data_IF_162586335434
#
_entry.id   IF_162586335434
#
_cell.length_a   1.000
_cell.length_b   1.000
_cell.length_c   1.000
_cell.angle_alpha   90.00
_cell.angle_beta   90.00
_cell.angle_gamma   90.00
#
_symmetry.space_group_name_H-M   'P 1'
#
loop_
_entity.id
_entity.type
_entity.pdbx_description
1 polymer ?
#
# COMPACT_ATOMS: atom_id res chain seq x y z
N UNK A 1 -31.33 5.02 -18.87
CA UNK A 1 -30.03 4.75 -19.36
C UNK A 1 -28.86 5.10 -18.49
N UNK A 2 -28.94 6.90 -18.13
CA UNK A 2 -28.27 7.48 -17.43
C UNK A 2 -28.32 7.44 -16.09
N UNK A 3 -29.60 7.60 -15.33
CA UNK A 3 -29.94 6.84 -13.90
C UNK A 3 -29.58 5.44 -13.27
N UNK A 4 -29.51 4.96 -14.23
CA UNK A 4 -29.33 3.47 -13.56
C UNK A 4 -27.92 3.22 -13.43
N UNK A 5 -26.94 3.99 -14.39
CA UNK A 5 -25.97 3.81 -14.10
C UNK A 5 -25.42 4.46 -13.04
N UNK A 6 -26.03 5.87 -12.75
CA UNK A 6 -25.26 6.70 -11.46
C UNK A 6 -25.63 6.23 -10.24
N UNK A 7 -26.73 5.63 -10.09
CA UNK A 7 -27.22 4.35 -9.01
C UNK A 7 -26.13 3.10 -8.48
N UNK A 8 -25.55 2.39 -9.86
CA UNK A 8 -24.56 1.34 -9.34
C UNK A 8 -23.62 2.25 -8.93
N UNK A 9 -23.08 3.44 -9.65
CA UNK A 9 -22.22 4.28 -9.07
C UNK A 9 -22.23 4.40 -7.61
N UNK A 10 -23.31 5.09 -7.37
CA UNK A 10 -23.10 5.53 -6.05
C UNK A 10 -23.24 4.31 -4.88
N UNK A 11 -23.63 3.24 -5.55
CA UNK A 11 -23.68 2.09 -4.86
C UNK A 11 -22.06 1.69 -4.76
N UNK A 12 -21.41 2.08 -5.58
CA UNK A 12 -19.86 1.12 -5.64
C UNK A 12 -18.73 1.61 -5.10
N UNK A 13 -19.35 3.36 -4.65
CA UNK A 13 -18.28 4.23 -4.06
C UNK A 13 -19.14 3.78 -2.39
N UNK A 14 -20.13 3.73 -2.38
CA UNK A 14 -20.34 3.60 -0.46
C UNK A 14 -20.13 2.07 -0.44
N UNK A 15 -20.34 0.93 -1.35
CA UNK A 15 -19.47 -0.38 -0.78
C UNK A 15 -17.89 -0.24 -0.96
N UNK A 16 -16.85 0.38 -1.65
CA UNK A 16 -15.79 0.70 -1.13
C UNK A 16 -15.31 1.63 -0.22
N UNK A 17 -15.95 2.58 0.18
CA UNK A 17 -15.94 3.48 1.31
C UNK A 17 -16.13 2.61 2.46
N UNK A 18 -17.16 1.66 2.49
CA UNK A 18 -17.40 0.64 3.50
C UNK A 18 -16.15 -0.04 3.91
N UNK A 19 -15.51 -0.86 2.98
CA UNK A 19 -14.51 -2.04 2.92
C UNK A 19 -13.31 -1.32 3.32
N UNK A 20 -13.16 -0.09 2.86
CA UNK A 20 -12.12 0.68 3.66
C UNK A 20 -11.95 1.24 4.86
N UNK A 21 -12.97 1.73 5.29
CA UNK A 21 -13.36 2.11 6.48
C UNK A 21 -13.41 0.96 8.03
N UNK A 22 -13.98 -0.19 7.17
CA UNK A 22 -13.77 -1.49 8.10
C UNK A 22 -12.23 -1.71 8.00
N UNK A 23 -11.36 -1.88 6.94
CA UNK A 23 -9.82 -2.56 6.79
C UNK A 23 -9.32 -1.10 7.52
N UNK A 24 -9.49 -0.05 7.70
CA UNK A 24 -9.19 0.84 8.77
C UNK A 24 -9.33 0.64 10.38
N UNK A 25 -10.74 0.16 10.29
CA UNK A 25 -11.02 -0.37 12.07
C UNK A 25 -10.52 -1.80 12.37
N UNK A 26 -10.18 -2.68 11.24
CA UNK A 26 -9.88 -3.51 11.57
C UNK A 26 -7.53 -3.87 11.73
N UNK A 27 -7.26 -2.37 11.06
CA UNK A 27 -6.11 -2.00 11.37
C UNK A 27 -5.45 -1.75 12.69
N UNK A 28 -6.60 -1.73 13.68
CA UNK A 28 -6.95 -0.67 15.15
C UNK A 28 -6.38 -2.16 15.72
N UNK A 29 -7.21 -3.23 15.48
CA UNK A 29 -7.05 -4.80 16.00
C UNK A 29 -4.87 -5.20 16.03
N UNK A 30 -4.24 -4.43 15.22
CA UNK A 30 -2.85 -4.67 15.25
C UNK A 30 -2.52 -3.69 16.17
N UNK A 31 -3.04 -2.71 17.04
CA UNK A 31 -2.50 -1.87 17.94
C UNK A 31 -2.52 -2.94 19.22
N UNK A 32 -3.91 -3.40 19.74
CA UNK A 32 -3.96 -4.44 20.88
C UNK A 32 -3.18 -5.60 20.80
N UNK A 33 -2.16 -5.91 20.10
CA UNK A 33 -1.51 -6.79 20.05
C UNK A 33 -0.03 -6.26 20.82
N UNK A 34 0.00 -4.70 20.79
CA UNK A 34 1.08 -4.55 22.11
C UNK A 34 0.48 -4.85 23.56
N UNK A 35 -0.60 -5.41 23.42
CA UNK A 35 -0.76 -5.95 25.16
C UNK A 35 -0.58 -7.53 25.31
N UNK A 36 -0.39 -8.31 24.09
CA UNK A 36 0.54 -9.65 23.77
C UNK A 36 1.42 -9.84 23.53
N UNK A 37 2.34 -9.00 22.94
CA UNK A 37 3.75 -8.94 22.39
C UNK A 37 4.51 -7.90 23.08
N UNK A 38 5.46 -8.48 23.76
CA UNK A 38 6.63 -7.58 23.97
C UNK A 38 7.08 -6.51 22.70
N UNK A 39 7.87 -5.35 23.04
CA UNK A 39 8.26 -4.69 21.96
C UNK A 39 9.48 -5.36 21.16
N UNK A 40 10.26 -6.31 21.69
CA UNK A 40 10.91 -6.92 20.77
C UNK A 40 10.17 -8.11 19.55
N UNK A 41 9.36 -8.84 20.03
CA UNK A 41 8.05 -9.52 19.17
C UNK A 41 7.58 -8.68 18.07
N UNK A 42 7.12 -7.24 18.97
CA UNK A 42 6.43 -6.81 18.03
C UNK A 42 6.90 -6.20 16.65
N UNK A 43 8.63 -5.89 17.13
CA UNK A 43 9.52 -5.48 16.09
C UNK A 43 9.67 -6.66 14.96
N UNK A 44 10.23 -7.82 15.58
CA UNK A 44 10.05 -8.65 14.27
C UNK A 44 9.14 -8.66 13.19
N UNK A 45 8.09 -8.88 13.78
CA UNK A 45 6.98 -8.94 12.90
C UNK A 45 6.84 -7.60 11.99
N UNK A 46 7.37 -6.29 13.04
CA UNK A 46 6.66 -5.22 11.80
C UNK A 46 8.04 -5.33 10.95
N UNK A 47 9.05 -5.83 10.91
CA UNK A 47 10.00 -6.12 10.05
C UNK A 47 9.91 -6.88 9.00
N UNK A 48 9.14 -8.08 9.29
CA UNK A 48 8.34 -9.24 8.43
C UNK A 48 7.45 -8.69 7.66
N UNK A 49 6.04 -7.99 7.96
CA UNK A 49 5.27 -7.75 7.35
C UNK A 49 5.55 -6.17 6.57
N UNK A 50 6.23 -5.05 7.43
CA UNK A 50 6.57 -4.10 6.86
C UNK A 50 7.36 -4.15 5.81
N UNK A 51 8.76 -4.77 5.96
CA UNK A 51 9.82 -4.77 5.28
C UNK A 51 9.76 -6.28 4.02
N UNK A 52 10.16 -6.95 4.89
CA UNK A 52 9.91 -8.88 4.27
C UNK A 52 8.79 -8.88 3.24
N UNK A 53 7.72 -8.57 3.71
CA UNK A 53 6.67 -8.76 2.38
C UNK A 53 6.15 -7.50 1.84
N UNK A 54 6.37 -6.74 1.85
CA UNK A 54 6.34 -5.77 1.35
C UNK A 54 7.24 -5.64 -0.08
N UNK A 55 8.95 -6.06 -0.12
CA UNK A 55 9.46 -6.24 -0.92
C UNK A 55 9.33 -6.91 -1.45
N UNK A 56 9.26 -8.66 -0.65
CA UNK A 56 9.03 -9.78 -1.32
C UNK A 56 7.36 -9.33 -2.53
N UNK A 57 6.98 -8.81 -2.21
CA UNK A 57 5.14 -8.50 -2.88
C UNK A 57 5.57 -7.51 -4.12
N UNK A 58 6.51 -6.39 -3.78
CA UNK A 58 6.50 -5.47 -5.26
C UNK A 58 7.40 -5.95 -6.46
N UNK A 59 8.45 -7.31 -5.66
CA UNK A 59 9.51 -8.47 -6.57
C UNK A 59 9.03 -8.93 -7.23
N UNK A 60 8.32 -9.88 -6.71
CA UNK A 60 7.74 -11.46 -7.00
C UNK A 60 6.62 -11.41 -7.80
N UNK A 61 5.59 -10.49 -7.17
CA UNK A 61 4.71 -10.32 -7.67
C UNK A 61 4.54 -9.68 -9.12
N UNK A 62 5.31 -9.33 -9.61
CA UNK A 62 5.41 -8.53 -11.28
C UNK A 62 4.08 -7.68 -11.36
N UNK A 63 3.89 -7.11 -10.81
CA UNK A 63 2.68 -6.04 -10.52
C UNK A 63 1.00 -6.27 -11.26
N UNK A 64 1.08 -7.65 -11.46
CA UNK A 64 -0.40 -8.13 -12.12
C UNK A 64 -1.56 -7.54 -12.12
N UNK A 65 -1.97 -6.74 -11.00
CA UNK A 65 -3.04 -6.07 -10.86
C UNK A 65 -3.18 -4.35 -11.98
N UNK A 66 -1.75 -3.69 -12.01
CA UNK A 66 -1.94 -3.22 -13.15
C UNK A 66 -2.17 -3.76 -14.43
N UNK A 67 -1.12 -4.26 -15.05
CA UNK A 67 -1.29 -4.91 -15.83
C UNK A 67 -3.04 -5.45 -17.06
N UNK A 68 -3.62 -5.95 -15.51
CA UNK A 68 -5.22 -7.03 -15.60
C UNK A 68 -6.05 -5.66 -15.93
N UNK A 69 -6.19 -4.42 -15.00
CA UNK A 69 -6.47 -2.91 -14.86
C UNK A 69 -6.77 -2.77 -16.74
N UNK A 70 -5.62 -2.93 -17.34
CA UNK A 70 -5.42 -1.94 -18.44
C UNK A 70 -5.79 -3.09 -19.36
N UNK A 71 -5.49 -4.56 -19.52
CA UNK A 71 -5.82 -5.17 -21.13
C UNK A 71 -6.83 -6.11 -20.59
N UNK A 72 -7.89 -6.29 -20.01
CA UNK A 72 -9.14 -7.45 -19.91
C UNK A 72 -10.11 -6.33 -20.80
N UNK A 73 -9.92 -5.56 -20.79
CA UNK A 73 -11.17 -4.71 -22.18
C UNK A 73 -10.27 -5.15 -23.52
N UNK A 74 -9.15 -5.06 -22.93
CA UNK A 74 -8.38 -5.04 -24.44
C UNK A 74 -7.77 -6.22 -25.59
N UNK A 75 -7.56 -7.21 -24.61
CA UNK A 75 -7.39 -8.88 -25.04
C UNK A 75 -8.21 -9.52 -25.19
N UNK A 76 -8.40 -10.68 -26.05
CA UNK A 76 -9.19 -11.70 -26.01
C UNK A 76 -8.99 -12.44 -24.24
N UNK A 77 -9.68 -13.01 -23.81
CA UNK A 77 -9.92 -13.69 -22.63
C UNK A 77 -8.64 -14.88 -22.92
N UNK A 78 -8.80 -15.48 -24.18
CA UNK A 78 -7.91 -16.96 -24.44
C UNK A 78 -6.22 -15.91 -23.74
N UNK A 79 -6.00 -14.81 -24.64
CA UNK A 79 -4.49 -14.21 -24.63
C UNK A 79 -4.26 -13.49 -23.03
N UNK A 80 -5.15 -12.93 -22.43
CA UNK A 80 -5.10 -12.60 -21.11
C UNK A 80 -4.70 -13.69 -20.16
N UNK A 81 -5.32 -15.22 -20.48
CA UNK A 81 -5.37 -16.17 -19.50
C UNK A 81 -3.68 -16.69 -19.36
N UNK A 82 -3.08 -16.79 -20.63
CA UNK A 82 -2.06 -17.30 -20.99
C UNK A 82 -0.86 -15.58 -20.60
N UNK A 83 -1.33 -15.06 -20.79
CA UNK A 83 -0.06 -13.47 -19.73
C UNK A 83 -0.02 -14.19 -18.45
N UNK A 84 -1.28 -13.85 -17.48
CA UNK A 84 -1.23 -14.10 -16.18
C UNK A 84 -1.25 -15.26 -15.99
N UNK A 85 -1.12 -16.70 -17.00
CA UNK A 85 -0.03 -17.88 -16.17
C UNK A 85 0.72 -17.83 -16.47
N UNK A 86 1.46 -16.97 -17.18
CA UNK A 86 2.95 -16.48 -17.61
C UNK A 86 3.84 -15.68 -16.40
N UNK A 87 2.75 -14.76 -16.04
CA UNK A 87 3.18 -14.04 -14.76
C UNK A 87 2.86 -14.75 -14.01
N UNK A 88 2.20 -15.72 -13.45
CA UNK A 88 2.02 -16.44 -12.13
C UNK A 88 3.26 -17.41 -12.37
N UNK A 89 3.49 -17.53 -13.35
CA UNK A 89 5.24 -19.16 -13.28
C UNK A 89 6.21 -18.09 -13.10
N UNK A 90 6.51 -17.17 -13.77
CA UNK A 90 7.14 -16.24 -13.03
C UNK A 90 7.50 -15.82 -11.57
N UNK A 91 6.26 -15.12 -11.06
CA UNK A 91 6.19 -15.21 -9.73
C UNK A 91 6.77 -16.59 -8.90
N UNK A 92 6.20 -17.69 -9.23
CA UNK A 92 6.83 -18.54 -8.35
C UNK A 92 7.91 -18.90 -8.93
N UNK A 93 8.57 -18.75 -9.77
CA UNK A 93 10.27 -18.98 -10.19
C UNK A 93 11.00 -18.08 -9.29
N UNK A 94 10.58 -16.74 -9.24
CA UNK A 94 11.52 -15.50 -8.80
C UNK A 94 10.87 -16.00 -6.76
N UNK A 95 10.04 -16.02 -6.78
CA UNK A 95 9.64 -16.44 -5.28
C UNK A 95 10.24 -17.54 -4.56
N UNK A 96 10.38 -18.43 -5.57
CA UNK A 96 11.11 -20.12 -5.33
C UNK A 96 12.83 -19.81 -5.03
N UNK A 97 12.96 -19.12 -6.08
CA UNK A 97 14.48 -18.70 -5.91
C UNK A 97 14.85 -17.92 -5.03
N UNK A 98 13.74 -16.63 -4.36
CA UNK A 98 14.13 -15.64 -3.09
C UNK A 98 14.30 -16.70 -1.63
N UNK A 99 13.26 -17.52 -2.50
CA UNK A 99 13.32 -18.70 -0.87
C UNK A 99 14.14 -19.24 -0.83
N UNK A 100 14.87 -19.82 -2.21
CA UNK A 100 16.14 -20.42 -1.97
C UNK A 100 17.34 -19.95 -1.40
N UNK A 101 17.41 -18.76 -1.93
CA UNK A 101 18.19 -17.62 -1.49
C UNK A 101 18.23 -17.52 -0.09
N UNK A 102 17.33 -17.11 0.65
CA UNK A 102 17.48 -16.83 1.83
C UNK A 102 17.74 -17.87 2.81
N UNK A 103 17.27 -19.46 2.44
CA UNK A 103 17.72 -20.75 3.26
C UNK A 103 18.87 -20.89 2.99
N UNK A 104 19.63 -20.90 1.77
CA UNK A 104 21.18 -21.49 1.66
C UNK A 104 22.65 -20.28 1.68
N UNK A 105 21.92 -19.40 1.53
CA UNK A 105 22.97 -18.08 1.37
C UNK A 105 23.67 -17.55 3.24
N UNK A 106 24.83 -17.39 3.31
CA UNK A 106 25.32 -17.12 4.17
C UNK A 106 24.52 -15.68 4.56
N UNK A 107 24.62 -15.45 6.60
CA UNK A 107 23.98 -14.51 7.37
C UNK A 107 24.44 -13.47 7.18
N UNK A 108 25.89 -13.22 6.53
CA UNK A 108 26.91 -12.06 6.63
C UNK A 108 26.10 -11.07 5.39
N UNK A 109 24.98 -11.88 4.66
CA UNK A 109 24.67 -11.34 3.21
C UNK A 109 23.57 -10.43 3.96
N UNK A 110 22.65 -10.88 4.72
CA UNK A 110 21.29 -10.39 5.86
C UNK A 110 21.92 -9.27 6.67
N UNK A 111 21.25 -7.77 6.39
CA UNK A 111 21.55 -6.86 7.17
C UNK A 111 21.19 -7.09 8.52
N UNK A 112 20.29 -7.93 8.78
CA UNK A 112 19.50 -8.16 10.33
C UNK A 112 20.09 -9.13 10.92
N UNK A 113 20.73 -9.30 11.98
CA UNK A 113 20.82 -10.37 13.21
C UNK A 113 20.04 -11.18 13.11
N UNK A 114 20.60 -12.29 12.75
CA UNK A 114 19.74 -13.57 12.34
C UNK A 114 19.36 -14.20 12.88
N UNK A 115 20.05 -13.80 14.60
CA UNK A 115 18.83 -14.15 16.06
C UNK A 115 17.64 -13.65 16.37
N UNK A 116 17.97 -12.50 15.49
CA UNK A 116 16.03 -11.54 15.64
C UNK A 116 15.32 -12.29 15.09
N UNK A 117 15.69 -12.49 13.50
CA UNK A 117 14.55 -13.11 13.11
C UNK A 117 14.82 -14.42 12.09
N UNK A 118 14.47 -15.28 12.16
CA UNK A 118 15.03 -16.76 11.76
C UNK A 118 14.91 -17.10 10.33
N UNK A 119 15.31 -17.53 9.34
CA UNK A 119 15.36 -17.21 7.84
C UNK A 119 14.03 -18.15 7.24
N UNK A 120 13.51 -19.16 8.33
CA UNK A 120 12.53 -19.96 8.23
C UNK A 120 11.61 -19.13 7.83
N UNK A 121 11.09 -17.93 8.79
CA UNK A 121 10.25 -17.22 9.04
C UNK A 121 10.18 -16.37 7.52
N UNK A 122 11.28 -15.61 7.25
CA UNK A 122 11.43 -14.48 6.22
C UNK A 122 10.79 -15.89 4.73
N UNK A 123 11.37 -17.10 4.57
CA UNK A 123 11.45 -17.57 3.71
C UNK A 123 9.66 -17.89 3.45
N UNK A 124 8.87 -18.55 4.68
CA UNK A 124 7.57 -18.30 4.94
C UNK A 124 6.81 -17.01 4.43
N UNK A 125 7.40 -15.76 4.64
CA UNK A 125 6.71 -14.55 3.96
C UNK A 125 6.60 -14.67 2.21
N UNK A 126 8.29 -14.80 2.13
CA UNK A 126 8.14 -14.94 0.74
C UNK A 126 7.53 -15.71 -0.22
N UNK A 127 7.82 -17.14 0.52
CA UNK A 127 6.29 -17.79 0.02
C UNK A 127 4.68 -17.43 -0.18
N UNK A 128 4.59 -16.96 0.64
CA UNK A 128 3.08 -15.80 0.82
C UNK A 128 2.96 -15.12 0.02
N UNK A 129 4.17 -13.83 -0.44
CA UNK A 129 3.69 -13.21 -1.41
C UNK A 129 3.72 -13.77 -2.36
N UNK A 130 4.40 -14.72 -3.03
CA UNK A 130 4.46 -15.67 -4.09
C UNK A 130 2.84 -16.29 -4.34
N UNK A 131 2.49 -16.66 -3.41
CA UNK A 131 0.94 -17.20 -3.33
C UNK A 131 -0.11 -16.07 -3.39
N UNK A 132 0.20 -14.91 -2.78
CA UNK A 132 -0.41 -13.76 -3.04
C UNK A 132 -0.62 -12.87 -4.19
N UNK A 133 0.22 -13.29 -5.22
CA UNK A 133 0.14 -12.74 -6.77
C UNK A 133 -1.46 -13.23 -7.06
N UNK A 134 -1.96 -14.78 -6.98
CA UNK A 134 -2.83 -15.68 -7.12
C UNK A 134 -4.32 -14.46 -6.70
N UNK A 135 -4.27 -13.80 -5.19
CA UNK A 135 -4.75 -12.97 -4.79
C UNK A 135 -5.44 -11.59 -5.17
N UNK A 136 -4.22 -10.98 -5.48
CA UNK A 136 -4.23 -10.10 -6.43
C UNK A 136 -4.97 -9.65 -7.66
N UNK A 137 -4.32 -10.68 -8.78
CA UNK A 137 -5.12 -11.16 -9.91
C UNK A 137 -6.57 -11.09 -10.03
N UNK A 138 -6.89 -12.05 -8.91
CA UNK A 138 -8.68 -12.35 -8.32
C UNK A 138 -8.90 -10.84 -8.17
N UNK A 139 -8.61 -10.25 -7.28
CA UNK A 139 -9.18 -8.48 -6.54
C UNK A 139 -8.96 -8.12 -8.23
N UNK A 140 -7.83 -7.62 -9.10
CA UNK A 140 -8.05 -6.77 -10.13
C UNK A 140 -9.15 -7.46 -10.97
N UNK A 141 -9.03 -8.61 -11.27
CA UNK A 141 -9.80 -8.99 -12.24
C UNK A 141 -11.48 -8.34 -11.63
N UNK A 142 -11.97 -8.24 -10.49
CA UNK A 142 -13.31 -8.00 -10.18
C UNK A 142 -13.23 -6.32 -10.07
N UNK A 143 -12.36 -6.18 -9.47
CA UNK A 143 -11.84 -4.54 -9.99
C UNK A 143 -12.19 -3.81 -11.34
N UNK A 144 -11.63 -4.35 -11.99
CA UNK A 144 -11.74 -4.10 -13.64
C UNK A 144 -13.39 -4.61 -14.10
N UNK A 145 -13.71 -5.31 -13.78
CA UNK A 145 -15.26 -5.68 -13.76
C UNK A 145 -16.18 -5.26 -13.46
N UNK A 146 -15.76 -3.94 -12.26
CA UNK A 146 -16.77 -3.63 -11.38
C UNK A 146 -17.81 -4.50 -10.73
N UNK A 147 -16.87 -4.99 -10.05
CA UNK A 147 -17.71 -5.87 -8.99
C UNK A 147 -16.63 -5.68 -7.40
N UNK A 148 -17.23 -4.79 -7.00
CA UNK A 148 -16.78 -4.16 -5.50
C UNK A 148 -16.36 -4.87 -4.78
N UNK A 149 -17.77 -6.21 -4.52
CA UNK A 149 -17.80 -6.63 -3.26
C UNK A 149 -16.68 -7.57 -3.27
N UNK A 150 -16.97 -8.38 -4.45
CA UNK A 150 -16.34 -9.36 -5.17
C UNK A 150 -14.32 -9.11 -4.71
N UNK A 151 -14.33 -7.68 -5.09
CA UNK A 151 -12.83 -7.30 -5.24
C UNK A 151 -12.41 -7.26 -3.57
N UNK A 152 -13.66 -6.38 -3.22
CA UNK A 152 -13.09 -6.07 -1.44
C UNK A 152 -13.40 -7.65 -0.23
N UNK A 153 -13.44 -8.74 -0.95
CA UNK A 153 -13.44 -10.06 -0.26
C UNK A 153 -11.83 -10.36 -0.55
N UNK A 154 -11.33 -10.01 -1.57
CA UNK A 154 -10.07 -10.38 -1.87
C UNK A 154 -9.00 -9.61 -1.28
N UNK A 155 -9.37 -8.50 -1.01
CA UNK A 155 -8.73 -7.29 0.07
C UNK A 155 -8.88 -7.11 0.80
N UNK A 156 -9.86 -6.59 1.53
CA UNK A 156 -9.63 -6.17 2.96
C UNK A 156 -10.12 -6.92 3.89
N UNK A 157 -11.00 -8.02 2.82
CA UNK A 157 -11.98 -9.37 3.86
C UNK A 157 -10.30 -9.81 4.54
N UNK A 158 -9.70 -10.49 3.37
CA UNK A 158 -8.01 -11.04 3.97
C UNK A 158 -7.35 -10.59 4.58
N UNK A 159 -6.93 -9.16 4.62
CA UNK A 159 -6.37 -8.16 5.20
C UNK A 159 -6.72 -8.07 6.65
N UNK A 160 -8.25 -8.09 7.39
CA UNK A 160 -9.10 -8.05 8.22
C UNK A 160 -8.89 -9.48 8.63
N UNK A 161 -8.98 -10.90 7.93
CA UNK A 161 -8.97 -12.09 8.92
C UNK A 161 -7.40 -12.34 9.62
N UNK A 162 -6.27 -11.08 9.24
CA UNK A 162 -4.79 -11.79 9.52
C UNK A 162 -5.25 -11.30 10.83
N UNK A 163 -5.81 -10.57 11.96
CA UNK A 163 -5.75 -10.61 13.37
C UNK A 163 -6.28 -11.81 13.89
N UNK A 164 -7.44 -12.31 13.41
CA UNK A 164 -8.01 -13.11 14.07
C UNK A 164 -7.38 -14.24 13.75
N UNK A 165 -6.76 -14.83 12.68
CA UNK A 165 -6.21 -16.01 12.79
C UNK A 165 -4.95 -16.02 13.67
N UNK A 166 -4.08 -15.04 13.76
CA UNK A 166 -2.95 -14.63 14.76
C UNK A 166 -3.20 -15.20 16.16
N UNK A 167 -4.19 -14.37 16.57
CA UNK A 167 -5.23 -14.38 17.70
C UNK A 167 -5.24 -15.96 18.45
N UNK A 168 -5.70 -16.45 17.22
CA UNK A 168 -6.41 -17.98 17.09
C UNK A 168 -4.67 -19.01 17.25
N UNK A 169 -3.91 -18.69 16.31
CA UNK A 169 -2.90 -19.05 16.82
C UNK A 169 -2.10 -18.86 18.21
N UNK A 170 -2.00 -17.64 18.71
CA UNK A 170 -1.72 -17.32 20.13
C UNK A 170 -1.92 -18.18 21.11
N UNK A 171 -3.58 -17.86 21.42
CA UNK A 171 -4.17 -18.76 22.40
C UNK A 171 -4.25 -20.50 22.24
N UNK A 172 -4.08 -20.88 20.82
CA UNK A 172 -3.87 -22.61 20.60
C UNK A 172 -2.98 -22.71 20.56
N UNK A 173 -2.17 -22.45 20.53
CA UNK A 173 -0.26 -22.47 20.17
C UNK A 173 0.46 -21.87 20.92
N UNK A 174 0.18 -21.29 21.74
CA UNK A 174 0.99 -20.42 22.63
C UNK A 174 2.05 -19.48 21.93
N UNK A 175 2.08 -19.24 20.87
CA UNK A 175 3.38 -18.52 19.70
C UNK A 175 3.13 -17.19 20.09
N UNK A 176 4.01 -16.41 20.30
CA UNK A 176 4.34 -14.83 20.34
C UNK A 176 4.32 -13.99 18.96
N UNK A 177 5.18 -13.72 18.28
CA UNK A 177 5.50 -12.94 17.30
C UNK A 177 4.99 -14.29 16.20
N UNK A 178 5.08 -15.29 16.44
CA UNK A 178 4.80 -16.48 15.29
C UNK A 178 3.01 -16.49 14.44
N UNK A 179 2.69 -15.95 15.94
CA UNK A 179 0.99 -16.20 15.80
C UNK A 179 0.60 -14.94 14.67
N UNK A 180 1.28 -13.86 14.69
CA UNK A 180 1.24 -12.51 13.77
C UNK A 180 1.81 -13.62 12.53
N UNK A 181 3.21 -14.05 12.03
CA UNK A 181 3.53 -14.57 11.14
C UNK A 181 2.77 -15.14 10.41
N UNK A 182 2.02 -16.05 11.30
CA UNK A 182 1.16 -17.56 10.79
C UNK A 182 0.09 -16.77 10.48
N UNK A 183 -0.61 -15.73 11.17
CA UNK A 183 -1.77 -14.69 10.65
C UNK A 183 -1.84 -14.39 9.26
N UNK A 184 -0.81 -13.73 8.67
CA UNK A 184 0.00 -13.64 7.66
C UNK A 184 0.29 -14.69 6.77
N UNK A 185 1.07 -15.29 7.00
CA UNK A 185 1.47 -16.85 5.75
C UNK A 185 -0.17 -16.97 5.39
N UNK A 186 -1.09 -17.67 6.70
CA UNK A 186 -2.25 -18.56 6.31
C UNK A 186 -3.10 -17.09 5.76
N UNK A 187 -3.28 -16.09 5.97
CA UNK A 187 -4.23 -15.37 5.22
C UNK A 187 -3.65 -14.80 4.14
N UNK A 188 -2.69 -14.48 3.42
CA UNK A 188 -2.61 -14.29 2.86
C UNK A 188 -1.80 -15.27 1.51
N UNK A 189 -0.73 -16.32 1.80
CA UNK A 189 -0.90 -17.37 1.15
C UNK A 189 -1.95 -18.12 0.84
N UNK A 190 -2.91 -18.66 1.87
CA UNK A 190 -4.12 -19.51 1.74
C UNK A 190 -4.95 -18.67 0.88
N UNK A 191 -5.16 -17.57 1.11
CA UNK A 191 -5.91 -16.91 -0.07
C UNK A 191 -5.76 -17.20 -1.22
N UNK A 192 -4.39 -16.67 -1.40
CA UNK A 192 -3.09 -16.74 -2.68
C UNK A 192 -3.97 -18.02 -3.17
N UNK A 193 -3.86 -19.20 -2.76
CA UNK A 193 -3.84 -20.87 -3.16
C UNK A 193 -5.07 -20.92 -3.79
N UNK A 194 -6.08 -20.48 -3.02
CA UNK A 194 -7.91 -20.14 -3.14
C UNK A 194 -7.84 -19.56 -4.41
N UNK A 195 -7.39 -18.49 -4.65
CA UNK A 195 -7.42 -17.56 -5.72
C UNK A 195 -7.28 -18.37 -6.74
N UNK A 196 -6.36 -18.75 -6.76
CA UNK A 196 -5.02 -19.54 -7.79
C UNK A 196 -6.01 -20.34 -8.54
N UNK A 197 -6.64 -21.43 -7.36
CA UNK A 197 -7.41 -22.36 -7.92
C UNK A 197 -8.64 -22.07 -8.34
N UNK A 198 -9.66 -20.84 -8.20
CA UNK A 198 -10.34 -20.25 -8.65
C UNK A 198 -10.49 -19.88 -9.79
N UNK A 199 -9.08 -19.07 -10.25
CA UNK A 199 -8.59 -18.39 -11.42
C UNK A 199 -8.31 -19.53 -12.20
N UNK A 200 -8.02 -20.71 -11.80
CA UNK A 200 -7.76 -22.05 -13.10
C UNK A 200 -8.91 -22.71 -13.65
N UNK A 201 -9.82 -23.03 -12.69
CA UNK A 201 -11.04 -23.35 -12.93
C UNK A 201 -12.03 -22.23 -13.40
N UNK A 202 -11.65 -21.38 -13.76
CA UNK A 202 -12.75 -20.21 -14.52
C UNK A 202 -12.18 -20.27 -15.94
N UNK A 203 -10.56 -20.68 -15.77
CA UNK A 203 -10.28 -20.50 -17.16
C UNK A 203 -9.15 -19.07 -17.10
N UNK A 204 -8.95 -18.22 -16.12
CA UNK A 204 -8.42 -17.16 -16.07
C UNK A 204 -6.65 -17.16 -16.20
N UNK A 205 -6.49 -18.77 -16.33
CA UNK A 205 -4.80 -19.23 -16.08
C UNK A 205 -4.42 -19.77 -17.28
N UNK A 206 -4.20 -19.62 -17.92
CA UNK A 206 -3.43 -20.29 -19.68
C UNK A 206 -1.93 -20.79 -19.48
N UNK A 207 -2.25 -21.55 -20.32
CA UNK A 207 -0.27 -22.00 -20.56
C UNK A 207 0.23 -21.03 -21.46
N UNK A 208 1.24 -20.24 -20.61
CA UNK A 208 2.13 -19.55 -22.15
C UNK A 208 2.59 -19.90 -22.81
N UNK A 209 2.13 -19.66 -24.49
CA UNK A 209 2.59 -20.30 -25.48
C UNK A 209 3.93 -20.48 -25.57
N UNK A 210 4.72 -19.69 -25.24
CA UNK A 210 6.54 -19.75 -25.61
C UNK A 210 6.54 -18.40 -24.13
N UNK A 211 8.39 -18.08 -23.66
CA UNK A 211 8.67 -17.54 -23.03
C UNK A 211 8.83 -16.11 -23.74
N UNK A 212 8.70 -16.53 -25.49
CA UNK A 212 8.57 -15.09 -25.97
C UNK A 212 7.60 -13.97 -25.57
N UNK A 213 6.49 -14.26 -25.38
CA UNK A 213 5.43 -14.19 -25.37
C UNK A 213 5.18 -13.28 -23.74
N UNK A 214 5.70 -14.12 -22.94
CA UNK A 214 6.48 -12.87 -21.68
C UNK A 214 6.80 -11.85 -21.62
N UNK A 215 7.24 -11.49 -23.24
CA UNK A 215 7.79 -10.01 -23.39
C UNK A 215 7.01 -8.65 -23.42
N UNK A 216 5.81 -9.18 -23.24
CA UNK A 216 4.85 -8.09 -23.03
C UNK A 216 4.32 -7.75 -22.08
N UNK A 217 3.77 -8.70 -20.81
CA UNK A 217 3.49 -8.35 -19.53
C UNK A 217 5.00 -8.20 -18.49
N UNK A 218 6.46 -8.50 -19.04
CA UNK A 218 7.33 -8.21 -18.64
C UNK A 218 7.77 -6.41 -18.51
N UNK A 219 7.78 -6.36 -19.96
CA UNK A 219 7.75 -4.91 -20.54
C UNK A 219 7.02 -3.73 -19.89
N UNK A 220 5.60 -4.07 -19.58
CA UNK A 220 4.69 -3.04 -18.75
C UNK A 220 5.40 -3.18 -17.40
N UNK A 221 5.56 -4.66 -16.96
CA UNK A 221 5.67 -5.03 -15.30
C UNK A 221 6.91 -4.02 -14.51
N UNK A 222 7.69 -4.34 -15.25
CA UNK A 222 9.10 -3.93 -14.99
C UNK A 222 9.26 -2.34 -14.62
N UNK A 223 9.11 -1.42 -15.27
CA UNK A 223 8.95 0.15 -14.56
C UNK A 223 7.72 0.23 -12.88
N UNK A 224 6.54 -0.87 -13.40
CA UNK A 224 5.73 -0.81 -12.36
C UNK A 224 6.58 -1.48 -11.11
N UNK A 225 7.09 -2.54 -11.25
CA UNK A 225 7.78 -3.12 -9.92
C UNK A 225 8.75 -1.67 -9.71
N UNK A 226 9.61 -0.78 -10.01
CA UNK A 226 10.80 -0.13 -9.72
C UNK A 226 9.50 1.16 -8.62
N UNK A 227 8.18 1.27 -9.44
CA UNK A 227 7.45 1.69 -8.43
C UNK A 227 6.83 1.73 -7.28
N UNK A 228 6.67 0.29 -7.21
CA UNK A 228 6.08 -0.08 -6.10
C UNK A 228 7.39 -0.44 -5.06
N UNK A 229 8.29 -0.63 -5.84
CA UNK A 229 9.83 -0.43 -4.75
C UNK A 229 9.74 0.75 -4.04
N UNK A 230 9.73 1.59 -4.76
CA UNK A 230 9.70 3.22 -4.19
C UNK A 230 9.10 3.35 -3.56
N UNK A 231 7.44 2.62 -3.59
CA UNK A 231 6.44 2.98 -2.89
C UNK A 231 6.55 2.46 -1.46
N UNK A 232 6.79 1.21 -1.52
CA UNK A 232 7.36 0.16 -0.17
C UNK A 232 8.72 1.07 0.21
N UNK A 233 9.56 1.49 0.30
CA UNK A 233 10.94 1.97 0.28
C UNK A 233 10.24 3.04 1.26
N UNK A 234 9.51 3.92 1.05
CA UNK A 234 8.94 5.39 1.52
C UNK A 234 7.95 4.82 2.64
N UNK A 235 7.84 3.61 2.09
CA UNK A 235 6.54 3.46 3.72
C UNK A 235 7.33 2.33 4.91
N UNK A 236 8.11 1.76 4.29
CA UNK A 236 8.35 0.55 5.23
C UNK A 236 10.05 0.35 5.88
N UNK A 237 11.11 1.10 4.61
CA UNK A 237 12.66 1.31 5.17
C UNK A 237 12.83 1.63 6.32
N UNK A 238 11.75 2.76 6.68
CA UNK A 238 12.33 3.38 8.02
C UNK A 238 12.56 2.57 9.12
N UNK A 239 11.72 1.26 9.07
CA UNK A 239 11.61 -0.17 9.94
C UNK A 239 12.87 -0.28 10.09
N UNK A 240 13.61 -0.70 8.83
CA UNK A 240 14.87 -1.66 8.37
C UNK A 240 16.20 -0.08 8.94
N UNK A 241 16.24 1.00 9.24
CA UNK A 241 17.15 1.76 9.85
C UNK A 241 16.74 1.97 11.29
N UNK A 242 15.30 1.84 11.95
CA UNK A 242 15.33 2.01 13.22
C UNK A 242 15.76 0.55 13.70
N UNK A 243 15.25 -0.93 13.12
CA UNK A 243 16.07 -2.04 13.46
C UNK A 243 17.80 -2.09 13.37
N UNK A 244 18.11 -1.51 12.15
CA UNK A 244 19.86 -1.49 12.81
C UNK A 244 20.76 -0.60 13.15
N UNK A 245 19.90 0.62 13.92
CA UNK A 245 20.55 1.62 14.48
C UNK A 245 19.69 1.62 15.94
N UNK A 246 18.41 1.11 16.36
CA UNK A 246 17.82 1.37 17.51
C UNK A 246 17.54 -0.34 18.07
N UNK A 247 17.64 -1.01 16.95
CA UNK A 247 17.13 -2.79 17.66
C UNK A 247 15.94 -2.87 17.39
N UNK A 248 15.79 -3.70 17.56
CA UNK A 248 14.30 -4.68 17.04
C UNK A 248 13.26 -4.24 18.08
N UNK A 249 13.55 -4.26 19.62
CA UNK A 249 12.32 -3.35 20.52
C UNK A 249 12.21 -1.76 19.94
N UNK A 250 13.04 -0.96 19.17
CA UNK A 250 12.70 0.36 18.82
C UNK A 250 12.00 -0.07 17.93
N UNK A 251 12.00 -0.60 16.86
CA UNK A 251 11.09 -1.03 15.46
C UNK A 251 9.98 -1.12 16.20
N UNK A 252 9.88 -2.29 17.12
CA UNK A 252 8.25 -2.46 17.58
C UNK A 252 7.78 -1.21 18.69
N UNK A 253 8.39 -0.23 19.37
CA UNK A 253 7.99 0.88 19.44
C UNK A 253 7.37 1.69 17.99
N UNK A 254 8.32 2.14 17.42
CA UNK A 254 7.92 3.03 16.24
C UNK A 254 6.60 2.38 15.65
N UNK A 255 6.68 1.06 15.27
CA UNK A 255 5.83 0.46 14.30
C UNK A 255 4.01 0.63 15.46
N UNK A 256 4.15 0.56 16.83
CA UNK A 256 2.89 1.19 17.39
C UNK A 256 2.46 2.77 17.20
N UNK A 257 3.64 3.83 16.89
CA UNK A 257 3.12 4.68 16.66
C UNK A 257 2.49 4.71 15.32
N UNK A 258 3.69 4.74 14.46
CA UNK A 258 2.90 4.15 12.91
C UNK A 258 1.14 3.55 12.83
N UNK A 259 1.03 2.43 13.27
CA UNK A 259 -0.19 2.17 13.18
C UNK A 259 -1.15 2.93 13.74
N UNK A 260 -0.87 3.73 14.97
CA UNK A 260 -2.10 4.67 15.24
C UNK A 260 -1.99 5.62 14.31
N UNK A 261 -0.83 6.19 13.62
CA UNK A 261 -0.92 7.29 12.93
C UNK A 261 -1.43 6.76 11.45
N UNK A 262 -1.92 5.41 11.02
CA UNK A 262 -2.40 4.99 9.68
C UNK A 262 -3.60 5.12 9.68
N UNK A 263 -4.42 5.81 11.03
CA UNK A 263 -5.81 5.91 10.97
C UNK A 263 -6.01 7.41 10.24
N UNK A 264 -5.39 8.30 10.23
CA UNK A 264 -5.41 8.79 9.12
C UNK A 264 -5.22 8.83 7.65
N UNK A 265 -4.73 7.79 7.41
CA UNK A 265 -4.81 7.06 5.96
C UNK A 265 -5.89 6.31 5.71
N UNK A 266 -6.24 6.43 6.67
CA UNK A 266 -8.07 5.34 6.47
C UNK A 266 -8.42 6.51 6.40
N UNK A 267 -8.77 7.71 6.44
CA UNK A 267 -9.35 8.71 5.83
C UNK A 267 -9.20 9.35 4.78
N UNK A 268 -7.73 9.46 4.73
CA UNK A 268 -7.52 9.51 3.01
C UNK A 268 -7.95 8.64 2.33
N UNK A 269 -7.86 7.48 2.92
CA UNK A 269 -8.78 6.13 1.22
C UNK A 269 -10.15 6.51 0.78
N UNK A 270 -10.65 6.41 2.58
CA UNK A 270 -12.02 6.70 1.96
C UNK A 270 -12.13 7.98 1.54
N UNK A 271 -11.69 9.42 1.57
CA UNK A 271 -11.90 10.69 0.86
C UNK A 271 -11.61 10.25 -0.31
N UNK A 272 -10.63 10.56 -1.42
CA UNK A 272 -9.94 9.32 -2.30
C UNK A 272 -11.15 8.45 -2.91
N UNK A 273 -11.54 7.35 -2.38
CA UNK A 273 -12.48 6.96 -3.32
C UNK A 273 -13.44 7.90 -3.47
N UNK A 274 -13.78 8.34 -2.87
CA UNK A 274 -15.08 8.95 -2.84
C UNK A 274 -14.34 10.25 -3.65
N UNK A 275 -13.75 10.90 -3.53
CA UNK A 275 -13.60 11.80 -4.36
C UNK A 275 -13.09 12.12 -5.92
N UNK A 276 -12.51 10.59 -6.19
CA UNK A 276 -11.88 10.22 -7.34
C UNK A 276 -12.74 10.68 -8.55
N UNK A 277 -13.99 9.60 -8.79
CA UNK A 277 -14.84 9.56 -9.66
C UNK A 277 -15.51 11.10 -10.03
N UNK A 278 -15.68 11.94 -8.71
CA UNK A 278 -16.21 13.14 -8.95
C UNK A 278 -15.53 14.03 -9.62
N UNK A 279 -14.33 13.97 -9.36
CA UNK A 279 -13.20 14.82 -9.95
C UNK A 279 -13.12 14.51 -11.41
N UNK A 280 -12.99 13.67 -12.02
CA UNK A 280 -12.77 12.74 -13.52
C UNK A 280 -13.97 12.88 -14.13
N UNK A 281 -15.43 12.99 -13.72
CA UNK A 281 -16.33 12.88 -13.64
C UNK A 281 -16.58 14.92 -14.52
N UNK A 282 -16.47 15.46 -13.41
CA UNK A 282 -16.38 17.18 -13.57
C UNK A 282 -15.01 17.39 -14.48
N UNK A 283 -13.99 16.92 -14.71
CA UNK A 283 -12.94 16.78 -15.39
C UNK A 283 -12.88 16.92 -16.39
N UNK A 284 -13.26 15.55 -17.32
CA UNK A 284 -13.86 14.67 -18.18
C UNK A 284 -15.10 15.46 -19.13
N UNK A 285 -16.07 15.99 -18.43
CA UNK A 285 -17.05 17.12 -19.05
C UNK A 285 -16.56 18.25 -19.25
N UNK A 286 -15.09 18.79 -19.05
CA UNK A 286 -14.99 20.23 -19.16
C UNK A 286 -15.28 21.06 -18.00
N UNK A 287 -16.06 20.78 -17.25
CA UNK A 287 -16.32 21.92 -16.30
C UNK A 287 -15.06 21.49 -15.21
N UNK A 288 -13.78 22.69 -15.21
CA UNK A 288 -12.58 22.78 -14.96
C UNK A 288 -13.11 23.70 -13.60
N UNK A 289 -13.65 24.66 -13.53
CA UNK A 289 -14.13 25.21 -12.70
C UNK A 289 -14.64 24.37 -10.75
N UNK A 290 -15.53 23.64 -11.30
CA UNK A 290 -16.28 22.55 -10.41
C UNK A 290 -15.38 21.73 -10.06
N UNK A 291 -14.42 20.93 -11.21
CA UNK A 291 -13.17 19.92 -10.47
C UNK A 291 -12.14 20.79 -9.68
N UNK A 292 -11.74 21.62 -10.02
CA UNK A 292 -11.04 22.37 -9.51
C UNK A 292 -11.50 22.52 -7.91
N UNK A 293 -12.69 23.43 -7.88
CA UNK A 293 -13.52 24.03 -6.57
C UNK A 293 -13.44 22.43 -5.48
N UNK A 294 -14.03 21.54 -6.31
CA UNK A 294 -14.12 20.52 -5.37
C UNK A 294 -12.47 19.81 -4.85
N UNK A 295 -11.60 19.92 -5.76
CA UNK A 295 -10.17 19.81 -5.06
C UNK A 295 -9.78 20.38 -4.27
N UNK A 296 -9.76 21.93 -3.84
CA UNK A 296 -9.65 22.80 -3.35
C UNK A 296 -10.61 22.02 -1.58
N UNK A 297 -12.07 22.11 -1.70
CA UNK A 297 -13.09 21.64 -0.49
C UNK A 297 -12.41 20.78 -0.23
N UNK A 298 -12.18 19.45 -0.86
CA UNK A 298 -11.99 17.80 -0.45
C UNK A 298 -10.43 18.27 0.00
N UNK A 299 -9.20 18.84 -0.23
CA UNK A 299 -8.26 19.08 0.31
C UNK A 299 -7.79 19.87 1.75
N UNK A 300 -8.99 20.30 1.62
CA UNK A 300 -8.68 21.31 3.08
C UNK A 300 -10.02 20.70 4.09
N UNK A 301 -10.95 19.52 3.79
CA UNK A 301 -11.39 18.43 4.42
C UNK A 301 -10.29 17.66 5.18
N UNK A 302 -9.38 16.81 4.17
CA UNK A 302 -8.72 16.30 4.39
C UNK A 302 -7.52 16.88 5.26
N UNK A 303 -7.15 17.89 5.06
CA UNK A 303 -6.48 18.96 6.54
C UNK A 303 -6.65 19.44 7.17
N UNK A 304 -7.99 19.26 7.91
CA UNK A 304 -9.08 19.69 8.80
C UNK A 304 -8.64 18.48 9.66
N UNK A 305 -8.83 16.91 8.75
CA UNK A 305 -9.12 15.82 9.69
C UNK A 305 -7.97 15.45 10.03
N UNK A 306 -7.02 15.60 8.89
CA UNK A 306 -6.07 15.44 9.44
C UNK A 306 -5.40 15.94 10.59
N UNK A 307 -5.51 17.33 11.21
CA UNK A 307 -4.92 17.93 12.31
C UNK A 307 -5.72 17.70 12.99
N UNK A 308 -6.95 17.59 13.12
CA UNK A 308 -8.11 16.59 14.64
C UNK A 308 -7.19 15.31 15.14
N UNK A 309 -6.60 14.80 14.29
CA UNK A 309 -6.45 13.13 14.58
C UNK A 309 -4.78 13.46 15.07
N UNK A 310 -3.68 14.17 14.20
CA UNK A 310 -2.82 14.93 14.98
C UNK A 310 -2.64 15.20 16.30
N UNK A 311 -3.79 15.88 16.81
CA UNK A 311 -4.02 16.34 18.03
C UNK A 311 -4.91 15.05 19.21
N UNK A 312 -5.83 14.45 18.79
CA UNK A 312 -6.37 13.71 19.64
C UNK A 312 -5.69 12.28 19.35
N UNK A 313 -5.31 11.78 18.08
CA UNK A 313 -4.33 10.09 18.48
C UNK A 313 -3.27 10.27 19.32
N UNK A 314 -2.45 11.18 19.99
CA UNK A 314 -1.06 10.82 21.03
C UNK A 314 -2.36 11.08 22.48
N UNK A 315 -3.35 11.75 22.23
CA UNK A 315 -4.05 11.85 23.40
C UNK A 315 -5.29 10.69 23.98
N UNK A 316 -5.55 10.11 22.79
CA UNK A 316 -5.81 8.37 23.49
C UNK A 316 -4.78 7.81 23.13
N UNK A 317 -3.47 7.76 22.75
CA UNK A 317 -2.91 7.24 23.15
C UNK A 317 -2.10 7.31 24.73
N UNK A 318 -2.58 8.27 25.27
CA UNK A 318 -2.00 8.12 26.74
C UNK A 318 -3.17 8.04 27.50
N UNK A 319 -4.33 8.66 27.40
CA UNK A 319 -5.40 8.25 28.20
C UNK A 319 -6.59 7.37 28.12
N UNK A 320 -6.10 6.33 26.95
CA UNK A 320 -6.80 5.14 26.99
C UNK A 320 -5.79 3.91 27.19
N UNK A 321 -6.19 2.87 27.69
CA UNK A 321 -5.90 1.60 26.99
C UNK A 321 -5.55 0.82 26.01
N UNK A 322 -5.52 1.68 24.91
CA UNK A 322 -5.37 0.84 23.64
C UNK A 322 -3.79 0.80 23.06
N UNK A 323 -2.62 1.27 23.74
CA UNK A 323 -1.64 0.79 24.21
C UNK A 323 -1.90 0.26 25.46
N UNK A 324 -0.47 -1.28 25.89
CA UNK A 324 0.03 -1.45 26.82
C UNK A 324 1.06 -0.46 27.36
N UNK A 325 0.91 -0.21 28.90
CA UNK A 325 2.05 0.74 29.51
C UNK A 325 3.31 1.21 29.04
N UNK A 326 4.13 -0.02 29.00
CA UNK A 326 5.31 0.29 28.60
C UNK A 326 5.60 0.61 27.23
N UNK A 327 4.47 1.18 25.87
CA UNK A 327 4.75 1.63 25.11
C UNK A 327 4.01 3.29 25.29
N UNK A 328 2.70 3.15 25.71
CA UNK A 328 2.09 4.45 26.79
C UNK A 328 2.85 5.63 27.34
N UNK A 329 4.24 5.02 27.88
CA UNK A 329 5.25 5.76 28.88
C UNK A 329 6.23 5.98 28.10
N UNK A 330 6.31 5.32 26.98
CA UNK A 330 7.63 5.68 25.87
C UNK A 330 7.31 7.25 25.47
N UNK A 331 8.39 7.99 25.76
CA UNK A 331 8.65 9.48 24.95
C UNK A 331 8.37 9.62 23.60
N UNK A 332 9.39 8.50 23.00
CA UNK A 332 9.67 7.93 21.70
C UNK A 332 7.91 7.70 21.07
N UNK A 333 7.17 7.03 21.82
CA UNK A 333 5.89 6.12 20.90
C UNK A 333 5.15 7.69 20.78
N UNK A 334 5.17 8.46 21.74
CA UNK A 334 3.91 9.46 21.97
C UNK A 334 4.01 10.49 20.60
N UNK A 335 5.35 11.08 21.12
CA UNK A 335 5.74 12.13 20.21
C UNK A 335 6.15 11.74 18.63
N UNK A 336 6.17 10.46 18.27
CA UNK A 336 6.29 10.17 17.07
C UNK A 336 4.96 9.95 16.12
N UNK A 337 3.69 9.88 17.26
CA UNK A 337 2.37 10.01 16.75
C UNK A 337 1.91 10.89 15.63
N UNK A 338 1.87 12.05 16.51
CA UNK A 338 1.80 13.27 15.69
C UNK A 338 2.41 13.80 14.22
N UNK A 339 3.32 13.27 14.13
CA UNK A 339 4.80 13.75 13.58
C UNK A 339 3.97 12.59 12.27
N UNK A 340 4.47 11.10 12.46
CA UNK A 340 3.71 10.50 10.99
C UNK A 340 1.87 10.57 11.54
N UNK A 341 1.35 11.05 12.05
CA UNK A 341 0.17 11.47 11.67
C UNK A 341 0.13 12.61 10.65
N UNK A 342 0.77 13.78 10.72
CA UNK A 342 0.93 14.99 9.76
C UNK A 342 1.93 14.66 8.38
N UNK A 343 2.61 13.93 8.75
CA UNK A 343 3.08 13.20 7.42
C UNK A 343 2.26 12.56 6.70
N UNK A 344 1.38 11.24 6.85
CA UNK A 344 0.22 10.78 6.54
C UNK A 344 -1.00 11.95 5.95
N UNK A 345 -1.21 12.77 6.55
CA UNK A 345 -2.20 13.93 6.34
C UNK A 345 -1.51 14.28 5.26
N UNK A 346 -0.07 15.28 5.08
CA UNK A 346 0.32 15.22 4.08
C UNK A 346 0.09 14.41 2.23
N UNK A 347 0.49 12.99 3.12
CA UNK A 347 0.21 11.89 1.60
C UNK A 347 -1.24 12.20 0.93
N UNK A 348 -2.55 12.10 2.13
CA UNK A 348 -3.78 12.83 1.80
C UNK A 348 -3.88 13.41 0.60
N UNK A 349 -3.13 14.95 0.96
CA UNK A 349 -3.49 15.96 0.00
C UNK A 349 -2.52 15.82 -0.71
N UNK A 350 -1.67 15.07 -0.68
CA UNK A 350 -0.80 14.57 -2.67
C UNK A 350 -1.60 13.79 -3.35
N UNK A 351 -2.33 13.03 -2.63
CA UNK A 351 -3.05 11.87 -3.44
C UNK A 351 -4.11 13.16 -4.41
N UNK A 352 -5.13 13.69 -3.81
CA UNK A 352 -5.97 14.31 -4.05
C UNK A 352 -5.27 15.19 -5.09
N UNK A 353 -4.06 16.26 -5.54
CA UNK A 353 -3.60 17.25 -6.42
C UNK A 353 -2.45 15.67 -7.29
N UNK A 354 -2.38 14.68 -7.19
CA UNK A 354 -2.17 14.03 -8.86
C UNK A 354 -3.30 13.95 -9.23
N UNK A 355 -4.80 13.91 -9.31
CA UNK A 355 -5.93 13.33 -9.68
C UNK A 355 -5.21 14.74 -11.30
N UNK A 356 -5.32 15.85 -11.09
CA UNK A 356 -5.27 16.96 -12.55
C UNK A 356 -4.12 15.98 -13.19
N UNK A 357 -3.06 15.98 -12.59
CA UNK A 357 -1.58 15.18 -13.19
C UNK A 357 -2.13 14.25 -13.72
N UNK A 358 -2.65 12.85 -13.31
CA UNK A 358 -3.35 12.08 -14.04
C UNK A 358 -4.59 12.02 -15.22
N UNK A 359 -5.27 12.79 -15.11
CA UNK A 359 -6.08 13.59 -15.66
C UNK A 359 -5.52 13.80 -16.99
N UNK A 360 -4.43 14.61 -17.20
CA UNK A 360 -3.47 15.03 -18.07
C UNK A 360 -2.53 14.00 -18.83
N UNK A 361 -2.79 12.66 -18.15
CA UNK A 361 -1.15 11.37 -18.54
C UNK A 361 0.08 11.72 -18.31
N UNK A 362 0.02 12.65 -16.85
CA UNK A 362 1.61 13.29 -16.83
C UNK A 362 2.16 11.98 -15.50
N UNK A 363 1.69 11.03 -16.36
CA UNK A 363 1.98 9.64 -15.25
C UNK A 363 3.83 9.67 -14.23
N UNK A 364 4.21 10.01 -15.81
CA UNK A 364 6.06 10.45 -15.19
C UNK A 364 6.38 11.01 -14.15
N UNK A 365 5.69 12.24 -14.29
CA UNK A 365 5.61 13.19 -13.35
C UNK A 365 5.25 12.73 -11.61
N UNK A 366 4.07 12.15 -11.68
CA UNK A 366 3.61 11.71 -10.15
C UNK A 366 4.41 10.72 -9.97
N UNK A 367 4.95 9.69 -10.79
CA UNK A 367 6.13 8.68 -10.60
C UNK A 367 7.58 9.14 -9.98
N UNK A 368 8.35 10.20 -11.01
CA UNK A 368 8.94 10.90 -10.46
C UNK A 368 8.90 11.35 -9.01
N UNK A 369 7.89 12.54 -8.67
CA UNK A 369 8.21 12.61 -7.65
C UNK A 369 7.81 11.95 -6.13
N UNK A 370 7.01 10.93 -7.02
CA UNK A 370 7.37 9.78 -5.85
C UNK A 370 8.35 8.91 -5.28
N UNK A 371 9.37 8.91 -6.44
CA UNK A 371 10.78 8.57 -5.99
C UNK A 371 11.33 9.55 -5.62
N UNK A 372 11.24 10.41 -5.95
CA UNK A 372 12.39 11.52 -5.38
C UNK A 372 11.73 11.66 -3.70
N UNK A 373 10.26 11.48 -3.16
CA UNK A 373 10.02 11.42 -1.76
C UNK A 373 10.61 10.20 -1.27
N UNK A 374 10.77 8.63 -1.71
CA UNK A 374 11.38 8.17 -1.28
C UNK A 374 12.93 7.60 -1.01
N UNK A 375 13.66 8.68 -2.00
CA UNK A 375 15.13 9.14 -1.59
C UNK A 375 15.27 9.90 -0.75
N UNK A 376 14.41 10.78 -0.76
CA UNK A 376 14.32 12.20 0.59
C UNK A 376 14.34 11.13 1.69
N UNK A 377 13.23 10.18 1.83
CA UNK A 377 13.04 9.68 3.32
C UNK A 377 14.08 8.73 3.45
N UNK A 378 14.63 7.91 2.48
CA UNK A 378 15.83 7.25 2.85
C UNK A 378 17.43 8.18 3.38
N UNK A 379 17.49 9.02 2.60
CA UNK A 379 18.56 9.85 3.33
C UNK A 379 18.27 10.48 4.34
N UNK A 380 16.81 11.36 4.77
CA UNK A 380 16.78 11.50 6.42
C UNK A 380 17.06 10.66 7.20
N UNK A 381 16.09 9.57 6.94
CA UNK A 381 16.60 7.98 7.81
C UNK A 381 17.99 7.76 8.06
N UNK A 382 19.05 7.72 7.22
CA UNK A 382 20.75 7.84 7.51
C UNK A 382 20.84 8.96 7.98
N UNK A 383 20.39 10.03 8.06
CA UNK A 383 21.02 11.08 8.93
C UNK A 383 20.25 11.35 10.17
N UNK A 384 18.67 11.02 10.23
CA UNK A 384 18.40 11.54 11.55
C UNK A 384 17.93 10.22 12.99
N UNK A 385 17.99 8.48 11.98
CA UNK A 385 17.89 7.33 12.97
C UNK A 385 19.01 7.15 13.65
N UNK A 386 20.14 7.42 13.01
CA UNK A 386 21.62 7.18 14.26
C UNK A 386 21.58 8.07 15.49
N UNK A 387 20.58 9.33 14.84
CA UNK A 387 20.79 10.81 16.35
C UNK A 387 19.97 10.61 16.91
N UNK A 388 18.72 10.46 16.70
CA UNK A 388 17.46 10.54 17.16
C UNK A 388 16.19 9.12 17.42
N UNK A 389 16.86 8.19 16.44
CA UNK A 389 16.26 6.49 17.07
C UNK A 389 15.30 6.60 16.22
N UNK A 390 14.05 6.16 16.95
CA UNK A 390 12.28 5.99 16.33
C UNK A 390 12.05 7.23 16.00
N UNK A 391 12.09 8.34 16.55
CA UNK A 391 11.62 9.51 16.45
C UNK A 391 12.25 10.76 15.35
N UNK A 392 13.63 10.30 14.71
CA UNK A 392 14.40 10.26 13.37
C UNK A 392 13.67 9.70 12.58
N UNK A 393 13.26 8.63 12.48
CA UNK A 393 12.13 7.72 11.75
C UNK A 393 10.91 8.48 11.08
N UNK A 394 10.49 9.03 12.21
CA UNK A 394 9.07 9.78 12.36
C UNK A 394 9.27 10.71 11.24
N UNK A 395 10.62 11.65 11.67
CA UNK A 395 10.86 12.35 10.72
C UNK A 395 11.40 12.84 9.76
N UNK A 396 12.28 11.77 8.93
CA UNK A 396 12.22 11.44 7.74
C UNK A 396 11.06 11.17 7.46
N UNK A 397 9.87 10.04 7.69
CA UNK A 397 8.67 10.02 6.91
C UNK A 397 7.80 11.33 6.65
N UNK A 398 7.70 12.36 7.67
CA UNK A 398 7.25 13.23 7.89
C UNK A 398 7.83 13.97 6.48
N UNK A 399 9.07 14.65 6.42
CA UNK A 399 9.49 15.35 5.20
C UNK A 399 9.70 15.20 4.08
N UNK A 400 9.83 13.93 4.09
CA UNK A 400 9.28 12.88 2.86
C UNK A 400 8.12 13.40 1.41
N UNK A 401 7.09 13.18 3.30
CA UNK A 401 5.55 13.38 2.69
C UNK A 401 5.21 14.50 2.30
N UNK A 402 5.81 15.16 3.20
CA UNK A 402 5.88 17.26 3.11
C UNK A 402 5.97 17.47 1.75
N UNK A 403 7.38 17.25 1.69
CA UNK A 403 8.02 17.55 0.16
C UNK A 403 6.86 17.03 -0.81
N UNK A 404 6.23 15.60 -0.76
CA UNK A 404 5.91 14.83 -1.70
C UNK A 404 4.51 15.67 -2.23
N UNK A 405 3.84 16.25 -1.10
CA UNK A 405 2.74 17.16 -1.11
C UNK A 405 3.02 18.29 -1.63
N UNK A 406 3.93 19.57 -1.50
CA UNK A 406 4.39 20.52 -1.43
C UNK A 406 4.70 20.87 -3.34
N UNK A 407 5.04 19.24 -3.63
CA UNK A 407 5.78 19.51 -5.04
C UNK A 407 4.87 19.04 -5.85
N UNK A 408 3.72 18.10 -5.39
CA UNK A 408 2.49 17.57 -5.95
C UNK A 408 1.41 18.77 -6.74
N UNK A 409 1.65 19.54 -4.96
CA UNK A 409 0.28 20.39 -5.25
C UNK A 409 1.21 22.05 -6.55
N UNK A 410 2.15 22.33 -6.07
CA UNK A 410 2.84 23.38 -7.15
C UNK A 410 2.78 22.55 -8.26
N UNK A 411 3.43 21.35 -9.00
CA UNK A 411 2.84 21.07 -10.40
C UNK A 411 1.66 20.82 -10.58
N UNK A 412 0.98 21.01 -9.88
CA UNK A 412 -1.11 20.62 -10.46
C UNK A 412 -1.46 22.04 -10.54
N UNK A 413 -0.82 22.83 -9.53
CA UNK A 413 -1.57 24.49 -10.40
C UNK A 413 -0.98 25.06 -11.28
N UNK A 414 0.38 24.72 -11.19
CA UNK A 414 0.86 25.56 -12.69
C UNK A 414 0.15 25.48 -13.60
N UNK A 415 -0.80 24.07 -13.79
CA UNK A 415 -1.27 23.81 -15.00
C UNK A 415 -3.28 24.28 -14.83
N UNK A 416 -3.30 24.57 -14.16
CA UNK A 416 -4.84 25.04 -13.71
C UNK A 416 -5.24 26.77 -14.12
N UNK A 417 -3.67 27.27 -14.51
CA UNK A 417 -3.71 28.50 -14.72
C UNK A 417 -3.05 28.75 -16.37
N UNK A 418 -3.01 27.77 -17.49
CA UNK A 418 -3.20 27.41 -18.70
C UNK A 418 -3.87 27.19 -19.53
N UNK A 419 -5.12 26.45 -19.15
CA UNK A 419 -5.78 26.20 -20.39
C UNK A 419 -7.20 27.54 -20.51
N UNK A 420 -7.10 28.65 -19.63
CA UNK A 420 -7.92 29.42 -20.25
C UNK A 420 -7.76 30.41 -21.42
N UNK A 421 -6.37 29.78 -22.01
CA UNK A 421 -5.54 30.93 -23.35
C UNK A 421 -6.06 29.41 -24.70
N UNK A 422 -6.49 28.56 -24.43
CA UNK A 422 -5.79 27.80 -25.43
C UNK A 422 -7.74 27.00 -26.06
N UNK A 423 -8.48 27.74 -25.54
CA UNK A 423 -10.03 27.15 -26.37
C UNK A 423 -10.05 27.30 -27.61
N UNK A 424 -9.53 27.80 -28.45
CA UNK A 424 -9.70 28.00 -29.62
C UNK A 424 -8.60 27.78 -31.02
N UNK A 425 -8.21 26.54 -30.97
CA UNK A 425 -7.40 25.91 -32.30
C UNK A 425 -7.44 24.32 -31.89
N UNK A 426 -7.92 23.80 -32.73
CA UNK A 426 -7.74 21.84 -33.02
C UNK A 426 -8.73 21.27 -33.02
N UNK A 427 -9.86 21.41 -33.40
CA UNK A 427 -10.79 20.27 -34.17
C UNK A 427 -10.72 20.19 -35.57
N UNK A 428 -9.76 20.13 -36.17
CA UNK A 428 -9.56 19.83 -37.50
C UNK A 428 -8.58 18.85 -38.19
N UNK A 429 -8.51 17.16 -37.98
CA UNK A 429 -7.55 16.58 -38.65
C UNK A 429 -7.28 15.27 -37.59
N UNK A 430 -7.83 14.64 -37.64
CA UNK A 430 -8.14 13.06 -37.29
C UNK A 430 -9.43 12.27 -37.99
N UNK A 431 -9.20 11.93 -39.26
CA UNK A 431 -9.69 11.38 -40.07
C UNK A 431 -8.81 10.85 -41.39
N UNK A 432 -7.71 9.90 -41.37
CA UNK A 432 -7.29 8.97 -42.00
C UNK A 432 -6.87 7.78 -41.33
#
# INVERSE_FOLDING_TARGET
VTASKDKTFRRNVIVYSMASAMGGILSLAHVLWTHLLDQGDYGRFAILEGVVFGFATATVTLAPQQYILVYLHKKPRAGLAADLGGVLGLAFATGGLATLATLVLPDSLFMLETEAIPRWAVAGVIIAATFATGRMMAQSINEARSLPTRAALWSDFVDGTRPFIAVALFFLLGWTWEARWGGLVLAQGGAGLVAIWILGRRGWLGRPPSLASLRAPLRFSLPMILAMLAYVGYQSADRLYVALWGGIAATGRYEASYRLALLVNTVNLVTLKSFTPLFYSAYGSGDHERAAKLLRKTSLQVAVWAALLVVLLPLVAVYTPILEQSYRTSTGVIVSIPILAAGLGCLGVSFLWQAPLLGRGKTKTVSAIAVAAALLNLGADVILVPRMGELGAAWGTFIALAFMMVVTMTAGRGMAGHDTGQGGRGSAGLDA
#
